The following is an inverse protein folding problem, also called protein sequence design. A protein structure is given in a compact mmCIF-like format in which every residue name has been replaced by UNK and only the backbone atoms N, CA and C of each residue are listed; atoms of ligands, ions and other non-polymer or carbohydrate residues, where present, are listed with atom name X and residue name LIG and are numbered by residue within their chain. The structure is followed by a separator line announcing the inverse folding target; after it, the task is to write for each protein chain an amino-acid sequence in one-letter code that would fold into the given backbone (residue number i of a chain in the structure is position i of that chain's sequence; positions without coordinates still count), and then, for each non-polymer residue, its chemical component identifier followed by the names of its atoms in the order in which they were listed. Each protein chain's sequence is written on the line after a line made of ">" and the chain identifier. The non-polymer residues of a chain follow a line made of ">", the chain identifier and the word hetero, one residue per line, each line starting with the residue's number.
data_IF_870659069892
#
_entry.id   IF_870659069892
#
_cell.length_a   1.000
_cell.length_b   1.000
_cell.length_c   1.000
_cell.angle_alpha   90.00
_cell.angle_beta   90.00
_cell.angle_gamma   90.00
#
_symmetry.space_group_name_H-M   'P 1'
#
loop_
_entity.id
_entity.type
_entity.pdbx_description
1 polymer ?
#
# COMPACT_ATOMS: atom_id res chain seq x y z
N UNK A 1 10.32 -7.93 14.91
CA UNK A 1 10.55 -6.34 15.64
C UNK A 1 9.75 -5.79 14.21
N UNK A 2 8.70 -4.86 14.27
CA UNK A 2 8.08 -3.90 12.93
C UNK A 2 9.59 -2.97 12.92
N UNK A 3 9.82 -2.63 11.80
CA UNK A 3 11.15 -2.41 10.69
C UNK A 3 11.00 -1.04 11.14
N UNK A 4 9.62 -0.16 11.62
CA UNK A 4 9.55 1.33 11.87
C UNK A 4 9.37 1.31 13.23
N UNK A 5 9.31 0.65 14.38
CA UNK A 5 9.23 0.99 15.67
C UNK A 5 10.38 0.04 16.32
N UNK A 6 11.75 1.00 15.96
CA UNK A 6 13.02 0.61 17.04
C UNK A 6 12.82 0.37 18.27
N UNK A 7 13.21 -0.45 18.76
CA UNK A 7 12.41 -1.21 20.19
C UNK A 7 11.64 -1.93 20.38
N UNK A 8 10.66 -1.46 19.97
CA UNK A 8 9.84 -2.75 19.68
C UNK A 8 10.07 -3.83 19.90
N UNK A 9 10.14 -4.81 20.78
CA UNK A 9 10.15 -6.30 20.99
C UNK A 9 8.64 -6.86 21.31
N UNK A 10 8.64 -7.62 22.12
CA UNK A 10 7.48 -8.19 22.73
C UNK A 10 6.44 -7.34 23.52
N UNK A 11 5.96 -6.31 23.01
CA UNK A 11 5.15 -5.39 23.88
C UNK A 11 3.96 -6.03 23.78
N UNK A 12 3.47 -6.41 25.03
CA UNK A 12 2.00 -6.90 25.57
C UNK A 12 1.23 -5.49 25.29
N UNK A 13 0.81 -5.05 23.99
CA UNK A 13 -0.08 -3.78 23.58
C UNK A 13 -1.70 -4.14 24.12
N UNK A 14 -2.07 -4.62 23.67
CA UNK A 14 -3.13 -5.21 23.70
C UNK A 14 -3.76 -5.46 25.71
N UNK A 15 -2.80 -5.70 26.57
CA UNK A 15 -2.77 -6.04 27.96
C UNK A 15 -2.49 -4.73 28.61
N UNK A 16 -1.68 -3.67 28.22
CA UNK A 16 -1.17 -2.67 28.40
C UNK A 16 -2.27 -1.71 28.35
N UNK A 17 -3.10 -1.40 27.15
CA UNK A 17 -4.29 -0.82 26.98
C UNK A 17 -5.81 -1.56 27.90
N UNK A 18 -5.75 -2.91 27.69
CA UNK A 18 -6.94 -3.37 29.12
C UNK A 18 -6.74 -2.64 30.05
N UNK A 19 -5.39 -2.84 30.95
CA UNK A 19 -5.12 -2.55 32.40
C UNK A 19 -5.33 -1.30 32.46
N UNK A 20 -4.90 -0.44 31.07
CA UNK A 20 -5.17 1.31 31.60
C UNK A 20 -6.41 1.76 31.93
N UNK A 21 -7.06 1.18 30.74
CA UNK A 21 -8.66 1.61 30.25
C UNK A 21 -10.00 0.77 30.80
N UNK A 22 -9.38 -0.50 31.57
CA UNK A 22 -10.63 -1.43 31.91
C UNK A 22 -11.56 -2.13 30.84
N UNK A 23 -11.37 -2.01 28.98
CA UNK A 23 -12.19 -2.16 28.48
C UNK A 23 -11.39 -3.68 27.56
N UNK A 24 -11.60 -4.43 27.31
CA UNK A 24 -11.60 -5.53 26.10
C UNK A 24 -10.79 -5.17 25.10
N UNK A 25 -9.54 -5.14 24.55
CA UNK A 25 -8.59 -4.81 23.65
C UNK A 25 -8.18 -5.72 22.99
N UNK A 26 -8.06 -5.65 21.48
CA UNK A 26 -7.46 -6.21 20.39
C UNK A 26 -6.62 -5.26 19.20
N UNK A 27 -5.40 -6.00 19.11
CA UNK A 27 -4.36 -5.49 18.48
C UNK A 27 -4.77 -6.24 17.16
N UNK A 28 -4.67 -5.36 15.89
CA UNK A 28 -4.78 -5.73 14.41
C UNK A 28 -3.50 -5.08 13.78
N UNK A 29 -2.78 -5.69 12.45
CA UNK A 29 -2.22 -4.45 11.88
C UNK A 29 -2.85 -3.97 10.97
N UNK A 30 -2.11 -2.77 10.89
CA UNK A 30 -2.85 -1.70 10.06
C UNK A 30 -3.47 -1.53 9.02
N UNK A 31 -2.85 -2.14 8.35
CA UNK A 31 -2.94 -2.59 6.87
C UNK A 31 -4.51 -3.79 6.95
N UNK A 32 -4.69 -4.75 7.60
CA UNK A 32 -5.53 -5.23 7.84
C UNK A 32 -6.30 -4.44 8.28
N UNK A 33 -6.74 -3.85 9.03
CA UNK A 33 -7.53 -2.92 9.38
C UNK A 33 -8.09 -1.98 8.43
N UNK A 34 -6.98 -1.62 7.23
CA UNK A 34 -7.81 -0.80 6.36
C UNK A 34 -8.70 -1.80 5.21
N UNK A 35 -7.70 -2.81 5.11
CA UNK A 35 -8.19 -4.51 4.55
C UNK A 35 -10.14 -5.02 4.78
N UNK A 36 -9.79 -4.80 6.36
CA UNK A 36 -11.25 -5.16 6.61
C UNK A 36 -12.41 -3.82 6.80
N UNK A 37 -11.39 -2.90 6.55
CA UNK A 37 -13.28 -1.58 6.35
C UNK A 37 -13.00 -1.55 5.12
N UNK A 38 -12.44 -1.79 4.17
CA UNK A 38 -12.93 -1.72 2.56
C UNK A 38 -13.60 -2.97 2.48
N UNK A 39 -13.56 -4.07 2.61
CA UNK A 39 -14.04 -5.02 2.59
C UNK A 39 -15.68 -5.10 2.66
N UNK A 40 -15.93 -4.37 4.54
CA UNK A 40 -17.04 -4.60 4.87
C UNK A 40 -17.64 -3.57 4.67
N UNK A 41 -17.59 -2.37 4.41
CA UNK A 41 -17.93 -1.02 3.90
C UNK A 41 -17.54 -0.28 3.01
N UNK A 42 -16.51 -0.75 2.23
CA UNK A 42 -15.51 0.39 0.99
C UNK A 42 -16.09 -0.31 0.09
N UNK A 43 -14.96 0.10 -1.20
CA UNK A 43 -14.47 -0.61 -1.95
C UNK A 43 -14.81 -2.15 -2.49
N UNK A 44 -14.49 -2.91 -1.35
CA UNK A 44 -14.37 -4.27 -1.68
C UNK A 44 -15.26 -4.89 -1.33
N UNK A 45 -17.22 -4.17 -0.88
CA UNK A 45 -18.08 -5.03 -0.47
C UNK A 45 -18.30 -6.19 -1.64
N UNK A 46 -18.98 -6.94 -0.92
CA UNK A 46 -19.39 -8.10 -1.55
C UNK A 46 -18.14 -8.72 -2.22
N UNK A 47 -17.02 -8.71 -1.96
CA UNK A 47 -16.06 -9.56 -2.87
C UNK A 47 -15.84 -10.61 -1.95
N UNK A 48 -15.42 -11.77 -2.16
CA UNK A 48 -15.12 -12.74 -1.43
C UNK A 48 -13.49 -12.84 -1.41
N UNK A 49 -12.94 -13.12 -2.67
CA UNK A 49 -11.54 -12.68 -2.82
C UNK A 49 -11.14 -11.07 -3.51
N UNK A 50 -10.26 -10.36 -2.48
CA UNK A 50 -9.80 -9.18 -2.12
C UNK A 50 -8.24 -9.24 -1.99
N UNK A 51 -7.69 -7.99 -2.67
CA UNK A 51 -6.43 -7.72 -2.12
C UNK A 51 -6.60 -6.63 -2.49
N UNK A 52 -6.13 -5.74 -1.09
CA UNK A 52 -5.82 -4.14 -0.61
C UNK A 52 -4.33 -4.04 -0.42
N UNK A 53 -3.92 -3.09 -1.18
CA UNK A 53 -2.87 -2.40 -0.42
C UNK A 53 -2.74 -0.92 -0.17
N UNK A 54 -1.80 -1.02 0.65
CA UNK A 54 -1.86 0.75 1.00
C UNK A 54 -0.48 1.56 0.95
N UNK A 55 -0.15 1.93 0.05
CA UNK A 55 0.54 2.87 -0.38
C UNK A 55 0.74 4.66 0.66
N UNK A 56 2.24 4.40 1.32
CA UNK A 56 2.58 5.51 1.95
C UNK A 56 3.59 5.90 2.08
N UNK A 57 4.17 5.94 3.45
CA UNK A 57 5.82 5.90 3.73
C UNK A 57 6.25 4.24 3.30
N UNK A 58 5.50 3.55 3.74
CA UNK A 58 6.07 1.92 3.21
C UNK A 58 4.90 1.81 2.21
N UNK A 59 4.85 -0.05 1.86
CA UNK A 59 3.39 -0.70 1.12
C UNK A 59 3.40 -2.20 2.34
N UNK A 60 2.15 -1.84 2.58
CA UNK A 60 1.16 -3.01 3.18
C UNK A 60 0.19 -3.88 1.98
N UNK A 61 0.11 -4.44 2.70
CA UNK A 61 -0.83 -5.85 1.97
C UNK A 61 -2.15 -5.87 2.96
N UNK A 62 -2.96 -6.62 2.62
CA UNK A 62 -3.92 -7.13 2.91
C UNK A 62 -4.94 -8.19 1.89
N UNK A 63 -5.59 -9.21 2.82
CA UNK A 63 -6.00 -10.23 2.03
C UNK A 63 -7.13 -10.93 2.81
N UNK A 64 -8.50 -10.50 1.55
CA UNK A 64 -9.57 -11.44 2.06
C UNK A 64 -10.02 -12.46 0.69
N UNK A 65 -9.87 -13.75 1.87
CA UNK A 65 -9.90 -14.89 0.62
C UNK A 65 -11.60 -15.70 1.14
N UNK A 66 -12.18 -16.57 0.65
CA UNK A 66 -13.12 -16.87 1.01
C UNK A 66 -14.13 -16.46 1.94
N UNK A 67 -13.98 -14.66 1.36
CA UNK A 67 -15.04 -14.00 2.43
C UNK A 67 -14.39 -14.19 3.83
N UNK A 68 -13.14 -14.00 4.24
CA UNK A 68 -12.54 -14.18 5.35
C UNK A 68 -11.15 -13.36 5.69
N UNK A 69 -10.87 -12.21 6.22
CA UNK A 69 -9.78 -11.72 6.28
C UNK A 69 -8.73 -13.05 6.88
N UNK A 70 -7.24 -13.04 5.85
CA UNK A 70 -6.62 -14.03 5.92
C UNK A 70 -5.04 -13.61 6.39
N UNK A 71 -4.87 -13.66 7.86
CA UNK A 71 -3.97 -13.64 8.52
C UNK A 71 -2.70 -14.29 8.27
N UNK A 72 -2.67 -15.25 7.79
CA UNK A 72 -1.52 -16.18 7.73
C UNK A 72 -1.25 -17.04 9.10
N UNK A 73 0.08 -17.98 9.01
CA UNK A 73 -0.15 -18.84 10.03
C UNK A 73 0.67 -17.80 11.37
N UNK A 74 0.85 -17.13 11.24
CA UNK A 74 1.50 -15.81 12.34
C UNK A 74 1.26 -14.42 12.41
N UNK A 75 0.18 -14.20 11.70
CA UNK A 75 -0.66 -12.89 11.50
C UNK A 75 0.23 -11.91 10.91
N UNK A 76 1.12 -12.59 9.85
CA UNK A 76 2.01 -11.93 9.21
C UNK A 76 2.12 -12.64 7.42
N UNK A 77 0.94 -12.66 7.18
CA UNK A 77 0.11 -12.83 5.65
C UNK A 77 0.43 -11.39 4.87
N UNK A 78 0.32 -11.23 3.77
CA UNK A 78 0.45 -10.40 2.88
C UNK A 78 1.49 -9.08 2.97
N UNK A 79 2.43 -9.41 3.49
CA UNK A 79 3.93 -8.41 3.32
C UNK A 79 4.26 -8.32 1.94
N UNK A 80 3.36 -7.56 1.53
CA UNK A 80 3.35 -7.83 -0.55
C UNK A 80 4.45 -6.28 -0.74
N UNK A 81 4.69 -5.29 0.58
CA UNK A 81 6.02 -4.18 -0.14
C UNK A 81 6.81 -5.13 -0.24
N UNK A 82 7.29 -6.07 0.46
CA UNK A 82 8.47 -7.00 0.71
C UNK A 82 8.75 -7.96 -0.90
N UNK A 83 7.35 -8.11 -1.51
CA UNK A 83 7.82 -8.63 -2.69
C UNK A 83 8.89 -8.16 -3.71
N UNK A 84 9.88 -8.72 -4.43
CA UNK A 84 10.99 -8.53 -4.76
C UNK A 84 10.47 -8.58 -6.48
N UNK A 85 10.52 -6.71 -7.03
CA UNK A 85 10.32 -6.54 -8.19
C UNK A 85 11.13 -6.39 -9.27
N UNK A 86 12.02 -5.55 -8.77
CA UNK A 86 13.72 -5.42 -9.45
C UNK A 86 14.62 -5.87 -8.77
N UNK A 87 15.36 -7.21 -9.14
CA UNK A 87 16.27 -8.15 -8.57
C UNK A 87 17.27 -7.25 -8.30
N UNK A 88 17.34 -6.08 -8.93
CA UNK A 88 18.71 -5.36 -8.74
C UNK A 88 18.53 -3.95 -8.55
N UNK A 89 17.75 -3.93 -7.75
CA UNK A 89 16.98 -2.69 -7.07
C UNK A 89 17.58 -2.22 -6.18
N UNK A 90 17.33 -1.35 -5.14
CA UNK A 90 17.65 -0.65 -4.35
C UNK A 90 17.14 -1.32 -2.87
N UNK A 91 18.21 -1.48 -1.98
CA UNK A 91 17.92 -2.11 -0.27
C UNK A 91 16.70 -1.58 0.32
N UNK A 92 15.81 -2.12 0.60
CA UNK A 92 15.13 -2.52 1.39
C UNK A 92 15.46 -2.45 2.76
N UNK A 93 14.72 -1.67 3.68
CA UNK A 93 14.79 -1.43 4.89
C UNK A 93 14.54 -3.53 6.10
N UNK A 94 13.88 -3.95 4.91
CA UNK A 94 13.74 -5.00 5.19
C UNK A 94 15.04 -6.17 5.30
N UNK A 95 16.53 -5.54 4.54
CA UNK A 95 17.40 -6.28 4.53
C UNK A 95 17.59 -6.93 2.68
N UNK A 96 16.80 -7.10 1.99
CA UNK A 96 16.51 -7.28 1.01
C UNK A 96 16.44 -6.19 -0.33
N UNK A 97 16.91 -6.76 -1.44
CA UNK A 97 16.35 -5.56 -2.50
C UNK A 97 15.52 -5.55 -3.54
N UNK A 98 15.16 -4.48 -3.98
CA UNK A 98 14.22 -4.74 -5.20
C UNK A 98 12.76 -4.72 -4.86
N UNK A 99 12.34 -4.69 -3.33
CA UNK A 99 11.31 -4.63 -2.67
C UNK A 99 10.22 -3.38 -3.52
N UNK A 100 9.02 -4.28 -3.43
CA UNK A 100 7.80 -3.17 -4.02
C UNK A 100 8.19 -1.84 -3.17
N UNK A 101 7.92 -2.03 -1.89
CA UNK A 101 8.57 -0.54 -1.15
C UNK A 101 9.32 0.27 -1.58
N UNK A 102 10.48 -0.03 -1.71
CA UNK A 102 11.44 0.67 -2.07
C UNK A 102 11.83 0.87 -3.42
N UNK A 103 10.62 1.16 -4.59
CA UNK A 103 10.33 1.49 -5.38
C UNK A 103 9.59 2.35 -5.45
N UNK A 104 8.28 2.12 -4.86
CA UNK A 104 6.92 2.78 -4.89
C UNK A 104 6.82 3.41 -3.74
N UNK A 105 7.23 3.26 -2.43
CA UNK A 105 7.23 4.14 -1.34
C UNK A 105 7.62 5.33 -1.31
N UNK A 106 6.58 6.65 -0.03
CA UNK A 106 7.02 7.95 0.00
C UNK A 106 8.08 8.67 -0.43
N UNK A 107 9.70 8.13 0.11
CA UNK A 107 10.67 8.07 0.43
C UNK A 107 11.04 7.90 -1.28
N UNK A 108 11.47 6.77 -2.07
CA UNK A 108 11.52 6.54 -3.46
C UNK A 108 11.33 7.04 -4.50
N UNK A 109 9.58 8.10 -4.56
CA UNK A 109 8.99 8.95 -5.10
C UNK A 109 9.69 10.58 -4.72
N UNK A 110 10.26 10.19 -3.36
CA UNK A 110 10.87 11.99 -3.35
C UNK A 110 12.44 12.12 -3.70
N UNK A 111 13.00 10.88 -3.70
CA UNK A 111 14.34 10.74 -4.20
C UNK A 111 14.43 10.47 -5.78
N UNK A 112 13.62 10.14 -6.55
CA UNK A 112 13.55 10.06 -7.84
C UNK A 112 12.95 11.55 -8.34
N UNK A 113 11.91 12.66 -7.44
CA UNK A 113 12.12 14.15 -7.92
C UNK A 113 13.36 14.40 -7.22
N UNK A 114 13.96 14.07 -6.69
CA UNK A 114 15.21 15.02 -6.55
C UNK A 114 16.43 14.59 -7.59
N UNK A 115 16.19 13.35 -7.92
CA UNK A 115 17.06 13.31 -8.78
C UNK A 115 17.13 13.61 -10.61
N UNK A 116 15.24 13.93 -10.73
CA UNK A 116 14.97 14.75 -12.01
C UNK A 116 15.67 16.14 -11.66
N UNK A 117 15.09 16.92 -10.62
CA UNK A 117 15.67 18.47 -10.24
C UNK A 117 16.74 18.40 -10.08
N UNK A 118 17.57 17.61 -9.94
CA UNK A 118 19.13 17.55 -10.31
C UNK A 118 20.05 17.56 -11.48
N UNK A 119 19.16 16.95 -12.51
CA UNK A 119 19.38 16.75 -13.72
C UNK A 119 18.57 18.29 -14.63
N UNK A 120 18.46 19.01 -13.77
CA UNK A 120 17.51 20.25 -14.39
C UNK A 120 16.23 19.84 -14.54
N UNK A 121 15.59 19.00 -14.81
CA UNK A 121 14.07 18.62 -14.83
C UNK A 121 13.39 19.24 -13.98
N UNK A 122 12.48 19.02 -14.10
CA UNK A 122 10.95 19.32 -12.69
C UNK A 122 11.36 20.58 -12.22
N UNK A 123 10.64 21.48 -12.83
CA UNK A 123 11.19 23.19 -12.32
C UNK A 123 9.49 22.93 -11.26
N UNK A 124 8.48 22.56 -11.49
CA UNK A 124 6.83 22.67 -10.70
C UNK A 124 7.63 22.10 -9.64
N UNK A 125 7.76 20.93 -9.65
CA UNK A 125 8.81 20.00 -8.49
C UNK A 125 9.11 20.87 -7.71
N UNK A 126 10.65 21.87 -7.88
CA UNK A 126 11.44 22.34 -7.41
C UNK A 126 10.87 23.86 -6.91
N UNK A 127 9.50 24.68 -7.85
CA UNK A 127 9.13 25.43 -7.24
C UNK A 127 8.00 25.49 -6.22
N UNK A 128 7.34 24.23 -6.17
CA UNK A 128 6.55 23.95 -5.05
C UNK A 128 6.88 23.29 -3.64
N UNK A 129 8.42 23.37 -3.89
CA UNK A 129 9.01 22.26 -2.61
C UNK A 129 9.57 23.63 -2.15
N UNK A 130 9.40 24.34 -2.57
CA UNK A 130 10.38 26.32 -2.48
C UNK A 130 11.99 25.79 -2.52
N UNK A 131 12.28 24.79 -3.28
CA UNK A 131 13.78 25.03 -3.57
C UNK A 131 14.50 23.75 -2.28
N UNK A 132 13.86 23.82 -1.58
CA UNK A 132 14.03 22.48 -0.43
C UNK A 132 14.08 21.27 -0.46
N UNK A 133 14.95 20.33 -0.99
CA UNK A 133 14.45 18.90 -0.96
C UNK A 133 14.23 17.92 0.11
N UNK A 134 14.13 18.66 1.20
CA UNK A 134 13.72 17.41 2.21
C UNK A 134 12.18 17.92 2.45
N UNK A 135 11.82 18.62 1.47
CA UNK A 135 9.94 18.73 0.84
C UNK A 135 9.43 18.49 0.05
N UNK A 136 10.14 17.54 -0.73
CA UNK A 136 9.72 16.75 -1.67
C UNK A 136 8.88 15.63 -0.95
N UNK A 137 7.58 15.63 -1.58
CA UNK A 137 6.53 14.83 -1.02
C UNK A 137 5.71 13.87 -2.20
N UNK A 138 5.18 13.09 -2.12
CA UNK A 138 4.01 12.62 -2.99
C UNK A 138 3.19 13.29 -3.70
N UNK A 139 2.95 13.87 -2.43
CA UNK A 139 1.75 15.29 -3.08
C UNK A 139 2.14 16.34 -3.88
N UNK A 140 3.33 16.37 -3.39
CA UNK A 140 4.00 17.79 -4.28
C UNK A 140 4.64 17.03 -5.74
N UNK A 141 4.81 15.74 -5.64
CA UNK A 141 5.15 15.28 -7.16
C UNK A 141 4.11 15.47 -7.92
N UNK A 142 2.70 14.81 -7.16
CA UNK A 142 1.14 14.70 -8.10
C UNK A 142 1.02 15.80 -8.44
N UNK A 143 0.88 17.48 -7.36
CA UNK A 143 0.50 18.47 -7.70
C UNK A 143 1.41 19.19 -8.70
N UNK A 144 2.70 18.96 -8.96
CA UNK A 144 4.02 19.05 -9.87
C UNK A 144 3.08 18.50 -11.20
N UNK A 145 2.96 17.44 -11.27
CA UNK A 145 2.31 16.72 -12.70
C UNK A 145 1.17 16.87 -13.21
N UNK A 146 0.41 17.53 -12.32
CA UNK A 146 -1.01 18.20 -12.26
C UNK A 146 -0.52 19.26 -13.01
N UNK A 147 -0.02 20.01 -13.02
CA UNK A 147 0.56 21.96 -13.63
C UNK A 147 1.40 21.61 -14.56
N UNK A 148 1.46 20.01 -15.59
CA UNK A 148 2.12 20.15 -16.58
C UNK A 148 4.02 19.58 -16.52
N UNK A 149 4.04 19.46 -15.64
CA UNK A 149 5.71 18.80 -15.11
C UNK A 149 6.11 17.29 -15.68
N UNK A 150 6.35 17.28 -16.75
CA UNK A 150 6.84 16.07 -17.36
C UNK A 150 7.95 15.54 -16.81
N UNK A 151 8.38 15.74 -15.73
CA UNK A 151 9.81 15.41 -15.14
C UNK A 151 8.54 14.52 -13.86
N UNK A 152 7.61 15.21 -13.21
CA UNK A 152 6.74 14.32 -11.85
C UNK A 152 5.73 13.27 -13.03
N UNK A 153 5.19 13.38 -13.73
CA UNK A 153 5.17 12.83 -14.50
C UNK A 153 5.25 11.26 -15.05
N UNK A 154 6.35 11.11 -15.37
CA UNK A 154 7.45 10.67 -15.28
C UNK A 154 8.18 9.66 -14.61
N UNK A 155 7.70 10.28 -12.91
CA UNK A 155 8.27 9.84 -11.34
C UNK A 155 6.86 8.72 -11.37
N UNK A 156 5.38 9.21 -11.21
CA UNK A 156 4.42 8.71 -11.08
C UNK A 156 3.89 7.41 -11.79
N UNK A 157 4.51 7.52 -13.60
CA UNK A 157 4.37 6.89 -14.38
C UNK A 157 5.59 5.34 -14.08
N UNK A 158 6.61 5.63 -13.54
CA UNK A 158 7.73 4.35 -13.00
C UNK A 158 6.85 3.88 -11.97
N UNK A 159 6.77 4.47 -10.65
CA UNK A 159 5.64 4.21 -9.81
C UNK A 159 4.38 2.92 -9.58
N UNK A 160 3.50 3.79 -11.12
CA UNK A 160 2.78 2.68 -11.53
C UNK A 160 3.37 1.35 -12.19
N UNK A 161 3.92 2.07 -13.26
CA UNK A 161 4.82 0.31 -14.02
C UNK A 161 5.26 -0.78 -12.74
N UNK A 162 6.00 -0.19 -11.88
CA UNK A 162 6.29 -0.95 -10.52
C UNK A 162 5.10 -1.90 -9.72
N UNK A 163 4.29 -0.94 -9.64
CA UNK A 163 2.87 -1.46 -8.75
C UNK A 163 2.49 -2.76 -9.76
N UNK A 164 2.02 -2.51 -11.07
CA UNK A 164 1.61 -3.16 -11.89
C UNK A 164 2.42 -4.47 -12.28
N UNK A 165 3.36 -4.51 -12.06
CA UNK A 165 4.63 -5.86 -11.52
C UNK A 165 4.07 -6.96 -10.70
N UNK A 166 4.01 -5.92 -9.70
CA UNK A 166 3.20 -6.56 -8.46
C UNK A 166 2.21 -7.38 -8.56
N UNK A 167 1.36 -6.40 -9.26
CA UNK A 167 -0.33 -6.54 -9.02
C UNK A 167 -0.51 -7.59 -10.44
N UNK A 168 0.53 -7.79 -11.54
CA UNK A 168 0.61 -8.94 -12.07
C UNK A 168 0.33 -10.14 -11.02
N UNK A 169 1.38 -10.37 -10.80
CA UNK A 169 2.32 -11.43 -9.55
C UNK A 169 0.91 -11.76 -8.50
N UNK A 170 0.44 -11.10 -8.16
CA UNK A 170 -0.36 -11.01 -7.48
C UNK A 170 -2.08 -11.75 -7.94
N UNK A 171 -2.14 -10.95 -9.59
CA UNK A 171 -3.25 -11.58 -10.09
C UNK A 171 -3.00 -12.98 -10.46
N UNK A 172 -1.75 -13.71 -10.69
CA UNK A 172 -1.03 -14.80 -11.32
C UNK A 172 -1.86 -15.36 -10.22
N UNK A 173 -1.19 -15.36 -8.49
CA UNK A 173 -0.79 -16.18 -7.57
C UNK A 173 -2.59 -16.66 -6.92
N UNK A 174 -3.61 -15.55 -6.59
CA UNK A 174 -4.68 -15.18 -6.15
C UNK A 174 -5.63 -15.35 -6.41
N UNK A 175 -5.42 -15.08 -8.06
CA UNK A 175 -6.86 -14.55 -8.96
C UNK A 175 -8.04 -13.92 -8.57
N UNK A 176 -7.55 -12.77 -7.80
CA UNK A 176 -8.96 -11.78 -7.00
C UNK A 176 -9.95 -11.06 -7.64
N UNK A 177 -10.98 -11.06 -7.37
CA UNK A 177 -12.09 -10.26 -8.03
C UNK A 177 -11.73 -8.99 -7.95
N UNK A 178 -11.17 -8.10 -6.83
CA UNK A 178 -11.08 -7.04 -7.10
C UNK A 178 -9.78 -6.64 -6.18
N UNK A 179 -8.87 -5.45 -6.70
CA UNK A 179 -7.69 -5.00 -5.83
C UNK A 179 -7.76 -3.83 -4.98
N UNK A 180 -8.03 -3.38 -4.40
CA UNK A 180 -8.01 -1.71 -3.94
C UNK A 180 -6.75 -1.18 -3.19
N UNK A 181 -6.58 0.03 -3.80
CA UNK A 181 -5.72 1.01 -3.69
C UNK A 181 -5.72 1.77 -2.55
N UNK A 182 -5.75 1.47 -1.20
CA UNK A 182 -5.51 2.93 -0.59
C UNK A 182 -4.01 3.67 -0.19
N UNK A 183 -4.27 4.47 1.08
CA UNK A 183 -3.07 5.32 1.18
C UNK A 183 -2.74 6.32 0.54
N UNK A 184 -1.77 7.65 1.47
CA UNK A 184 -1.64 8.70 0.81
C UNK A 184 -1.19 9.06 -0.36
N UNK A 185 -0.26 7.93 -0.97
CA UNK A 185 0.35 8.15 -2.09
C UNK A 185 -0.73 7.77 -3.30
N UNK A 186 -1.86 6.84 -3.29
CA UNK A 186 -2.98 6.50 -3.91
C UNK A 186 -4.02 7.82 -4.39
N UNK A 187 -3.36 8.83 -4.07
CA UNK A 187 -4.86 10.13 -3.74
C UNK A 187 -3.86 10.61 -5.48
N UNK A 188 -3.07 10.26 -6.11
CA UNK A 188 -2.49 10.72 -7.30
C UNK A 188 -3.38 10.64 -8.21
N UNK A 189 -4.08 8.98 -7.89
CA UNK A 189 -5.11 8.77 -8.28
C UNK A 189 -4.42 7.89 -9.97
N UNK A 190 -4.89 8.18 -11.25
CA UNK A 190 -4.62 7.89 -12.47
C UNK A 190 -3.46 8.21 -13.37
N UNK A 191 -2.60 9.01 -12.60
CA UNK A 191 -1.32 9.04 -12.05
C UNK A 191 -0.67 8.19 -12.39
N UNK A 192 -1.10 7.42 -11.43
CA UNK A 192 -0.29 5.94 -11.08
C UNK A 192 -1.51 4.60 -11.93
N UNK A 193 -2.61 4.82 -11.32
CA UNK A 193 -3.04 3.63 -11.48
C UNK A 193 -3.01 2.99 -13.00
N UNK A 194 -3.85 3.88 -13.50
CA UNK A 194 -3.73 4.15 -15.53
C UNK A 194 -2.08 3.33 -15.64
N UNK A 195 -1.26 3.13 -14.91
CA UNK A 195 0.22 2.70 -15.67
C UNK A 195 0.24 1.40 -14.85
N UNK A 196 -0.27 1.59 -13.81
CA UNK A 196 -0.15 -0.16 -12.56
C UNK A 196 -1.45 -0.88 -13.63
N UNK A 197 -2.48 -0.48 -14.01
CA UNK A 197 -3.31 -1.41 -14.85
C UNK A 197 -2.75 -2.20 -16.09
N UNK A 198 -2.32 -1.14 -16.97
CA UNK A 198 -1.92 -1.54 -17.98
C UNK A 198 -0.15 -2.23 -17.80
N UNK A 199 0.72 -2.23 -16.85
CA UNK A 199 1.50 -2.82 -16.59
C UNK A 199 0.94 -4.25 -16.30
N UNK A 200 -0.26 -4.58 -15.23
CA UNK A 200 -0.40 -5.61 -14.68
C UNK A 200 -1.42 -6.03 -15.70
N UNK A 201 -1.89 -6.33 -16.84
CA UNK A 201 -2.52 -6.47 -17.61
C UNK A 201 -1.57 -6.92 -18.95
N UNK A 202 -0.47 -6.06 -19.41
CA UNK A 202 0.69 -6.83 -19.77
C UNK A 202 1.09 -8.55 -19.54
N UNK A 203 1.50 -8.11 -18.14
CA UNK A 203 2.07 -9.15 -17.26
C UNK A 203 1.64 -10.05 -16.97
N UNK A 204 0.36 -10.39 -16.61
CA UNK A 204 -0.57 -11.17 -16.13
C UNK A 204 -1.12 -12.14 -16.89
N UNK A 205 -1.18 -13.17 -16.63
CA UNK A 205 -1.21 -14.59 -17.43
C UNK A 205 -3.10 -14.07 -17.79
N UNK A 206 -3.12 -14.15 -19.50
CA UNK A 206 -4.22 -13.81 -20.31
C UNK A 206 -5.04 -15.31 -20.26
N UNK A 207 -6.39 -14.97 -19.42
CA UNK A 207 -7.78 -15.55 -19.28
C UNK A 207 -8.83 -14.95 -19.93
N UNK A 208 -9.34 -15.32 -20.86
CA UNK A 208 -10.40 -14.95 -21.83
C UNK A 208 -11.87 -13.92 -20.75
N UNK A 209 -11.94 -15.29 -19.59
CA UNK A 209 -13.01 -14.52 -18.31
C UNK A 209 -12.46 -13.70 -17.19
N UNK A 210 -11.45 -13.40 -17.23
CA UNK A 210 -10.32 -13.31 -16.27
C UNK A 210 -10.97 -11.65 -15.89
N UNK A 211 -11.39 -11.35 -15.31
CA UNK A 211 -11.93 -9.89 -14.72
C UNK A 211 -11.29 -9.26 -13.56
N UNK A 212 -10.21 -8.23 -13.22
CA UNK A 212 -9.43 -8.33 -11.93
C UNK A 212 -9.79 -6.77 -11.83
N UNK A 213 -10.79 -6.41 -11.13
CA UNK A 213 -10.71 -5.04 -10.81
C UNK A 213 -10.07 -4.08 -9.42
N UNK A 214 -9.16 -3.14 -10.40
CA UNK A 214 -8.13 -2.57 -9.66
C UNK A 214 -8.69 -1.53 -9.17
N UNK A 215 -8.88 -0.79 -8.19
CA UNK A 215 -9.89 0.49 -7.75
C UNK A 215 -9.02 1.20 -6.53
N UNK A 216 -9.38 2.56 -6.44
CA UNK A 216 -8.71 3.39 -5.24
C UNK A 216 -9.75 2.98 -3.81
N UNK A 217 -8.92 3.18 -2.95
CA UNK A 217 -9.85 2.60 -1.44
C UNK A 217 -11.15 3.83 -1.07
N UNK A 218 -12.44 3.21 -0.89
CA UNK A 218 -13.33 4.37 -0.82
C UNK A 218 -13.78 5.14 0.50
N UNK A 219 -12.66 4.68 1.56
CA UNK A 219 -12.43 5.03 2.91
C UNK A 219 -11.79 6.44 3.37
N UNK A 220 -10.68 6.16 2.33
CA UNK A 220 -9.48 6.93 2.66
C UNK A 220 -8.54 6.89 3.69
N UNK A 221 -8.36 8.32 4.63
CA UNK A 221 -7.47 7.84 5.61
C UNK A 221 -8.68 7.23 7.01
N UNK A 222 -9.84 7.62 6.46
CA UNK A 222 -10.38 6.87 8.21
C UNK A 222 -10.34 5.32 7.88
N UNK A 223 -10.30 4.51 7.01
CA UNK A 223 -10.00 3.27 6.86
C UNK A 223 -9.15 2.36 7.89
N UNK A 224 -8.43 2.85 8.49
CA UNK A 224 -7.52 2.31 9.45
C UNK A 224 -8.77 2.83 10.83
N UNK A 225 -9.27 3.35 10.89
CA UNK A 225 -10.27 4.11 12.55
C UNK A 225 -11.50 3.08 12.22
N UNK A 226 -11.98 2.87 10.89
CA UNK A 226 -13.36 2.19 10.78
C UNK A 226 -13.23 0.61 10.96
N UNK A 227 -11.56 -0.03 10.56
CA UNK A 227 -11.28 -1.64 10.47
C UNK A 227 -10.70 -1.69 12.17
N UNK A 228 -10.58 -1.15 12.82
CA UNK A 228 -9.66 -0.94 14.36
C UNK A 228 -11.62 -1.58 14.91
N UNK A 229 -12.68 -0.22 15.06
CA UNK A 229 -13.86 -0.61 15.56
C UNK A 229 -14.32 -1.44 14.76
N UNK A 230 -14.69 -1.85 13.73
CA UNK A 230 -15.39 -3.34 13.45
C UNK A 230 -14.47 -4.74 13.68
N UNK A 231 -12.88 -4.44 13.99
CA UNK A 231 -12.61 -5.33 14.45
C UNK A 231 -12.45 -5.60 16.13
N UNK A 232 -12.95 -4.74 16.98
CA UNK A 232 -13.54 -4.68 18.27
C UNK A 232 -14.55 -5.30 18.41
N UNK A 233 -15.14 -4.96 17.64
CA UNK A 233 -16.67 -5.12 17.73
C UNK A 233 -16.94 -6.70 17.01
N UNK A 234 -16.38 -7.41 16.27
CA UNK A 234 -16.67 -8.77 15.62
C UNK A 234 -16.63 -9.56 16.54
N UNK A 235 -17.05 -10.65 16.75
CA UNK A 235 -17.06 -11.77 17.68
C UNK A 235 -16.28 -13.12 17.00
N UNK A 236 -16.15 -12.89 15.21
CA UNK A 236 -15.13 -14.05 14.59
C UNK A 236 -13.79 -13.74 13.97
N UNK A 237 -13.19 -12.75 14.32
CA UNK A 237 -11.90 -12.82 13.58
C UNK A 237 -11.00 -12.93 15.16
N UNK A 238 -11.05 -13.95 14.92
CA UNK A 238 -9.68 -14.64 15.97
C UNK A 238 -8.03 -14.31 15.62
N UNK A 239 -7.62 -13.06 15.68
CA UNK A 239 -6.07 -13.29 15.63
C UNK A 239 -5.24 -14.28 15.30
N UNK A 240 -4.85 -15.15 16.07
CA UNK A 240 -4.32 -15.84 17.04
C UNK A 240 -4.28 -16.55 17.78
N UNK A 241 -5.05 -17.97 18.04
CA UNK A 241 -4.91 -19.03 18.92
C UNK A 241 -3.26 -19.50 18.52
N UNK A 242 -2.71 -18.60 20.11
CA UNK A 242 -1.20 -18.92 19.49
C UNK A 242 -0.07 -18.00 20.59
#
# INVERSE_FOLDING_TARGET
>A
IPPNLPGWGEVPLASLIEGALGYPTRVGNDTNMVTLAEWMCGAGRGARHMVCLTLGTGVGGGLVLDSQLYLGARGAAAEIGHMTVEPQGPLCNCGNRGCLESLVGASAIAERARMAIERGEGEEMRRLSGGDHEQLTPEIVARAAECGDEAARRVLYDVGVYLGIALASIVNLLDPEIIVIGGGISHAGDLILEPARAAMEERAMRLEDRHVSVVPAALGDDGGVIGAALFALGDDVDPVQG
#
